data_IF_736404634814
#
_entry.id   IF_736404634814
#
_cell.length_a   1.000
_cell.length_b   1.000
_cell.length_c   1.000
_cell.angle_alpha   90.00
_cell.angle_beta   90.00
_cell.angle_gamma   90.00
#
_symmetry.space_group_name_H-M   'P 1'
#
loop_
_entity.id
_entity.type
_entity.pdbx_description
1 polymer ?
#
# COMPACT_ATOMS: atom_id res chain seq x y z
N UNK A 1 2.90 6.18 13.03
CA UNK A 1 3.57 6.55 14.42
C UNK A 1 4.81 7.63 14.08
N UNK A 2 5.81 7.33 13.43
CA UNK A 2 6.88 8.55 13.55
C UNK A 2 6.34 9.78 12.50
N UNK A 3 4.73 9.89 12.17
CA UNK A 3 4.01 11.13 11.13
C UNK A 3 2.40 11.24 12.11
N UNK A 4 2.23 10.30 13.49
CA UNK A 4 1.21 10.64 13.89
C UNK A 4 1.12 11.49 14.96
N UNK A 5 1.27 13.05 14.27
CA UNK A 5 1.00 14.12 15.26
C UNK A 5 0.06 15.06 15.44
N UNK A 6 -0.78 15.21 16.30
CA UNK A 6 -2.22 15.88 16.57
C UNK A 6 -1.88 17.10 16.04
N UNK A 7 -0.95 17.98 16.21
CA UNK A 7 -0.80 19.29 15.71
C UNK A 7 0.53 19.00 14.94
N UNK A 8 1.10 19.96 13.73
CA UNK A 8 2.29 20.60 13.20
C UNK A 8 2.83 21.53 14.51
N UNK A 9 4.38 21.30 14.32
CA UNK A 9 4.82 22.18 14.79
C UNK A 9 5.04 23.51 14.35
N UNK A 10 4.44 24.55 15.33
CA UNK A 10 4.28 26.18 15.22
C UNK A 10 5.50 26.83 13.89
N UNK A 11 6.87 26.60 14.19
CA UNK A 11 7.73 27.52 13.57
C UNK A 11 7.85 26.45 11.86
N UNK A 12 7.49 25.30 12.26
CA UNK A 12 7.83 24.26 10.98
C UNK A 12 6.69 24.32 10.20
N UNK A 13 5.32 24.59 10.91
CA UNK A 13 4.31 24.68 9.98
C UNK A 13 4.52 26.23 9.04
N UNK A 14 5.08 27.24 9.90
CA UNK A 14 5.18 28.64 9.23
C UNK A 14 6.13 28.24 8.08
N UNK A 15 7.32 27.88 8.23
CA UNK A 15 8.13 27.17 6.99
C UNK A 15 7.37 26.61 5.77
N UNK A 16 6.37 25.97 6.23
CA UNK A 16 5.82 24.91 5.20
C UNK A 16 5.37 25.73 4.19
N UNK A 17 4.01 27.07 4.84
CA UNK A 17 3.33 27.64 4.42
C UNK A 17 4.29 28.60 3.48
N UNK A 18 5.41 28.90 3.43
CA UNK A 18 6.23 29.53 2.37
C UNK A 18 7.07 28.74 1.25
N UNK A 19 7.32 27.60 1.57
CA UNK A 19 8.05 26.59 0.30
C UNK A 19 7.53 25.46 -0.16
N UNK A 20 6.01 25.34 0.30
CA UNK A 20 6.06 23.99 0.19
C UNK A 20 4.59 24.54 -1.39
N UNK A 21 4.86 23.65 -2.10
CA UNK A 21 3.52 24.29 -3.17
C UNK A 21 2.29 23.35 -3.35
N UNK A 22 2.33 22.42 -2.84
CA UNK A 22 1.30 21.74 -2.54
C UNK A 22 1.09 20.24 -1.73
N UNK A 23 0.33 19.90 -0.89
CA UNK A 23 0.05 18.87 0.33
C UNK A 23 -0.41 17.53 -0.30
N UNK A 24 -0.09 16.41 -0.12
CA UNK A 24 -0.56 15.42 -0.34
C UNK A 24 -0.97 14.28 0.69
N UNK A 25 -2.03 13.34 0.41
CA UNK A 25 -2.60 13.05 1.42
C UNK A 25 -2.80 11.34 1.03
N UNK A 26 -2.45 10.53 1.85
CA UNK A 26 -2.40 8.87 1.32
C UNK A 26 -2.51 7.94 2.25
N UNK A 27 -3.49 6.88 1.73
CA UNK A 27 -4.34 6.49 2.67
C UNK A 27 -2.72 4.94 3.25
N UNK A 28 -3.73 4.38 3.96
CA UNK A 28 -2.70 2.74 4.42
C UNK A 28 -2.38 2.07 3.46
N UNK A 29 -3.36 1.48 2.53
CA UNK A 29 -3.06 0.71 1.43
C UNK A 29 -2.07 1.08 0.80
N UNK A 30 -1.92 2.58 0.08
CA UNK A 30 -0.96 3.36 -0.65
C UNK A 30 0.29 3.35 0.11
N UNK A 31 0.59 3.20 1.10
CA UNK A 31 1.91 3.17 2.12
C UNK A 31 2.34 1.80 2.25
N UNK A 32 1.29 0.90 2.20
CA UNK A 32 1.59 -0.42 2.12
C UNK A 32 2.25 -0.94 1.07
N UNK A 33 1.26 -0.61 -0.56
CA UNK A 33 2.31 -0.62 -1.32
C UNK A 33 3.16 0.09 -1.44
N UNK A 34 3.68 1.49 -1.34
CA UNK A 34 4.67 1.94 -1.55
C UNK A 34 6.28 1.13 -0.68
N UNK A 35 5.86 0.74 0.70
CA UNK A 35 7.06 -0.15 1.16
C UNK A 35 7.24 -1.51 0.54
N UNK A 36 5.73 -2.06 0.03
CA UNK A 36 6.23 -3.43 -1.02
C UNK A 36 6.99 -3.16 -2.13
N UNK A 37 7.14 -2.20 -2.30
CA UNK A 37 7.69 -1.43 -3.65
C UNK A 37 9.41 -0.71 -3.45
N UNK A 38 9.33 -0.78 -2.66
CA UNK A 38 10.65 0.02 -1.96
C UNK A 38 11.75 -1.27 -2.00
N UNK A 39 10.98 -2.20 -1.26
CA UNK A 39 11.42 -3.71 -1.09
C UNK A 39 12.10 -4.56 -1.88
N UNK A 40 10.67 -4.63 -3.05
CA UNK A 40 10.83 -4.99 -4.23
C UNK A 40 12.53 -4.36 -5.53
N UNK A 41 12.39 -3.15 -5.32
CA UNK A 41 13.39 -2.33 -6.07
C UNK A 41 14.62 -2.15 -5.41
N UNK A 42 14.80 -2.06 -3.83
CA UNK A 42 15.94 -1.50 -3.76
C UNK A 42 16.34 -2.58 -2.34
N UNK A 43 15.62 -3.69 -1.78
CA UNK A 43 15.83 -4.43 -1.02
C UNK A 43 15.42 -3.34 0.33
N UNK A 44 15.09 -2.34 0.11
CA UNK A 44 15.39 -1.55 1.72
C UNK A 44 13.86 -1.28 2.43
N UNK A 45 13.80 -2.10 3.14
CA UNK A 45 12.61 -2.27 4.56
C UNK A 45 12.18 -0.66 4.73
N UNK A 46 10.91 -0.12 4.47
CA UNK A 46 10.51 1.17 5.15
C UNK A 46 9.22 0.98 6.20
N UNK A 47 9.04 1.89 7.16
CA UNK A 47 8.55 2.15 7.97
C UNK A 47 7.57 2.35 7.63
N UNK A 48 6.13 2.39 8.12
CA UNK A 48 5.11 3.41 7.64
C UNK A 48 5.11 4.91 7.29
N UNK A 49 6.14 5.84 7.99
CA UNK A 49 6.00 6.98 7.97
C UNK A 49 7.36 7.23 6.89
N UNK A 50 8.33 6.16 6.60
CA UNK A 50 9.29 6.28 6.36
C UNK A 50 9.22 6.01 4.44
N UNK A 51 7.59 5.30 4.48
CA UNK A 51 7.02 5.35 2.92
C UNK A 51 6.59 6.17 2.04
N UNK A 52 5.53 7.32 3.23
CA UNK A 52 4.94 8.33 2.69
C UNK A 52 4.98 8.90 2.05
N UNK A 53 6.50 9.54 1.32
CA UNK A 53 7.03 10.07 0.85
C UNK A 53 7.01 9.80 -0.69
N UNK A 54 7.22 8.20 -0.67
CA UNK A 54 7.15 7.50 -2.00
C UNK A 54 5.32 7.09 -2.30
N UNK A 55 4.41 6.99 -1.36
CA UNK A 55 3.30 6.75 -1.94
C UNK A 55 2.68 8.02 -2.40
N UNK A 56 3.46 9.26 -1.62
CA UNK A 56 2.60 10.39 -2.04
C UNK A 56 3.10 10.99 -3.52
N UNK A 57 4.07 10.32 -4.15
CA UNK A 57 5.11 10.59 -5.17
C UNK A 57 4.44 10.19 -6.19
N UNK A 58 4.25 8.28 -6.17
CA UNK A 58 3.32 7.59 -6.60
C UNK A 58 1.92 8.26 -7.05
N UNK A 59 0.82 8.68 -6.35
CA UNK A 59 -0.24 9.34 -6.25
C UNK A 59 -0.08 10.39 -6.79
N UNK A 60 1.01 11.33 -6.60
CA UNK A 60 0.93 12.95 -7.05
C UNK A 60 1.06 12.50 -8.85
N UNK A 61 2.39 11.80 -9.45
CA UNK A 61 2.52 10.95 -10.56
C UNK A 61 1.53 10.42 -11.41
N UNK A 62 0.55 9.95 -11.10
CA UNK A 62 -0.71 9.29 -11.20
C UNK A 62 -1.51 10.14 -11.46
N UNK A 63 -1.83 10.74 -10.64
CA UNK A 63 -2.85 11.94 -10.95
C UNK A 63 -2.71 13.29 -11.78
N UNK A 64 -1.48 13.79 -11.47
CA UNK A 64 -0.87 14.71 -12.61
C UNK A 64 -0.63 13.53 -14.34
N UNK A 65 -0.52 13.29 -14.10
CA UNK A 65 -0.11 12.10 -15.60
C UNK A 65 1.38 12.89 -15.97
N UNK A 66 1.90 12.54 -15.11
CA UNK A 66 3.50 13.56 -15.51
C UNK A 66 4.52 12.50 -15.92
N UNK A 67 5.11 12.44 -17.41
CA UNK A 67 6.00 11.41 -17.77
C UNK A 67 7.28 12.20 -18.22
N UNK A 68 7.98 11.07 -17.91
CA UNK A 68 9.74 12.08 -18.18
C UNK A 68 10.52 12.91 -17.34
N UNK A 69 9.76 13.08 -16.02
CA UNK A 69 10.37 14.11 -15.20
C UNK A 69 10.59 12.80 -14.08
N UNK A 70 12.40 13.92 -13.05
CA UNK A 70 12.38 13.14 -12.01
C UNK A 70 11.87 13.55 -11.09
N UNK A 71 11.62 12.46 -10.03
CA UNK A 71 11.49 12.85 -8.66
C UNK A 71 12.15 12.31 -7.55
N UNK A 72 12.24 12.74 -6.68
CA UNK A 72 12.81 12.77 -5.70
C UNK A 72 11.95 12.60 -4.22
N UNK A 73 11.63 11.56 -3.57
CA UNK A 73 11.16 10.76 -2.18
C UNK A 73 12.07 10.45 -1.50
N UNK A 74 12.08 10.98 -0.28
CA UNK A 74 12.85 11.20 1.36
C UNK A 74 12.62 9.99 1.80
N UNK A 75 12.87 8.96 2.22
CA UNK A 75 12.95 7.72 2.94
C UNK A 75 13.45 7.98 4.27
N UNK A 76 12.27 8.55 5.42
CA UNK A 76 12.71 9.14 6.51
C UNK A 76 13.13 8.05 7.54
N UNK A 77 12.71 6.75 7.48
CA UNK A 77 12.97 5.54 8.34
C UNK A 77 12.23 4.47 7.90
N UNK A 78 12.98 3.04 8.37
CA UNK A 78 13.31 1.97 8.43
C UNK A 78 12.78 1.54 9.81
N UNK A 79 12.84 1.95 10.36
CA UNK A 79 12.25 1.40 12.07
C UNK A 79 10.99 0.20 11.85
N UNK A 80 11.14 -1.07 11.09
CA UNK A 80 10.35 -2.08 11.46
C UNK A 80 10.24 -3.72 11.67
N UNK A 81 9.54 -3.88 12.39
CA UNK A 81 9.70 -5.09 13.21
C UNK A 81 8.49 -6.31 12.26
N UNK A 82 8.49 -7.38 12.37
CA UNK A 82 8.03 -8.69 11.95
C UNK A 82 7.03 -8.82 12.01
N UNK A 83 5.90 -8.32 13.14
CA UNK A 83 4.79 -8.45 13.16
C UNK A 83 4.35 -6.78 12.65
N UNK A 84 4.43 -5.67 11.86
CA UNK A 84 4.20 -4.85 11.30
C UNK A 84 4.42 -5.28 9.41
N UNK A 85 5.52 -6.12 9.25
CA UNK A 85 5.51 -6.76 7.69
C UNK A 85 4.77 -7.85 7.59
N UNK A 86 3.79 -8.65 8.61
CA UNK A 86 3.15 -9.38 8.31
C UNK A 86 1.61 -8.45 8.31
N UNK A 87 1.39 -7.57 8.32
CA UNK A 87 0.61 -6.65 7.86
C UNK A 87 0.29 -6.02 6.73
N UNK A 88 1.40 -5.30 6.71
CA UNK A 88 1.93 -5.06 5.33
C UNK A 88 1.79 -5.56 4.21
N UNK A 89 2.31 -7.22 4.18
CA UNK A 89 1.93 -7.86 3.39
C UNK A 89 0.66 -8.24 2.68
N UNK A 90 -0.17 -8.59 4.33
CA UNK A 90 -1.99 -8.39 3.73
C UNK A 90 -2.69 -7.34 3.53
N UNK A 91 -2.05 -6.55 3.54
CA UNK A 91 -2.97 -5.34 2.95
C UNK A 91 -2.04 -5.11 1.35
N UNK A 92 -1.00 -5.14 1.28
CA UNK A 92 -0.10 -4.77 -0.35
C UNK A 92 -0.65 -5.96 -1.28
N UNK A 93 -1.18 -7.02 -0.51
CA UNK A 93 -1.48 -7.87 -2.02
C UNK A 93 -3.07 -8.00 -1.87
N UNK A 94 -3.02 -7.17 -3.17
CA UNK A 94 -4.84 -6.36 -3.53
C UNK A 94 -4.83 -7.33 -5.14
N UNK A 95 -4.26 -8.24 -5.27
CA UNK A 95 -4.19 -9.48 -6.37
C UNK A 95 -5.26 -10.62 -5.55
N UNK A 96 -5.52 -11.05 -4.91
CA UNK A 96 -6.48 -11.69 -4.52
C UNK A 96 -8.54 -11.18 -3.81
N UNK A 97 -9.09 -11.93 -4.39
CA UNK A 97 -10.28 -11.74 -4.37
C UNK A 97 -11.30 -12.54 -3.30
N UNK A 98 -11.71 -11.89 -2.23
CA UNK A 98 -12.52 -12.80 -1.46
C UNK A 98 -14.63 -12.90 -1.80
N UNK A 99 -14.57 -14.43 -2.18
CA UNK A 99 -15.67 -14.49 -2.93
C UNK A 99 -16.79 -15.04 -2.04
N UNK A 100 -17.60 -15.21 -1.31
CA UNK A 100 -18.67 -15.67 -1.07
C UNK A 100 -19.87 -16.47 -1.43
N UNK A 101 -20.00 -18.17 -1.98
CA UNK A 101 -21.03 -18.52 -2.77
C UNK A 101 -21.44 -19.50 -2.29
N UNK A 102 -22.96 -19.38 -2.06
CA UNK A 102 -23.80 -20.60 -1.75
C UNK A 102 -23.72 -21.76 -2.44
N UNK A 103 -23.76 -22.83 -2.45
CA UNK A 103 -23.62 -24.05 -3.15
C UNK A 103 -24.32 -24.84 -2.68
N UNK A 104 -25.31 -26.20 -3.19
CA UNK A 104 -26.41 -27.08 -2.97
C UNK A 104 -25.21 -27.98 -1.92
N UNK A 105 -25.82 -28.40 -1.18
CA UNK A 105 -25.07 -29.30 -0.57
C UNK A 105 -25.74 -31.04 -0.72
N UNK A 106 -25.45 -31.36 -2.60
CA UNK A 106 -25.39 -32.36 -2.79
C UNK A 106 -23.84 -32.92 -3.53
N UNK A 107 -23.91 -34.55 -4.10
CA UNK A 107 -23.04 -34.72 -4.29
C UNK A 107 -22.53 -34.02 -6.12
N UNK A 108 -21.18 -33.56 -6.06
CA UNK A 108 -20.61 -32.67 -7.37
C UNK A 108 -21.21 -31.46 -7.23
N UNK A 109 -21.67 -30.71 -5.98
CA UNK A 109 -21.89 -29.35 -6.48
C UNK A 109 -20.35 -28.69 -6.32
N UNK A 110 -19.16 -28.78 -5.47
CA UNK A 110 -18.08 -28.12 -5.40
C UNK A 110 -17.33 -28.35 -6.81
N UNK A 111 -17.22 -29.53 -7.50
CA UNK A 111 -16.60 -29.83 -8.47
C UNK A 111 -17.07 -28.88 -9.59
N UNK A 112 -18.53 -28.60 -9.51
CA UNK A 112 -19.43 -27.70 -10.57
C UNK A 112 -18.80 -26.19 -9.90
N UNK A 113 -18.88 -25.71 -8.86
CA UNK A 113 -17.98 -24.43 -8.49
C UNK A 113 -16.65 -24.30 -9.07
N UNK A 114 -15.70 -25.73 -9.01
CA UNK A 114 -14.52 -24.95 -9.21
C UNK A 114 -14.30 -25.35 -10.65
N UNK A 115 -14.90 -25.43 -11.27
CA UNK A 115 -14.79 -25.83 -13.20
C UNK A 115 -15.22 -24.52 -13.19
N UNK A 116 -15.89 -23.34 -12.42
CA UNK A 116 -16.59 -22.26 -13.20
C UNK A 116 -15.37 -21.30 -13.16
N UNK A 117 -14.49 -21.50 -11.70
CA UNK A 117 -13.23 -20.71 -11.46
C UNK A 117 -12.03 -21.10 -11.96
N UNK A 118 -12.00 -22.47 -12.46
CA UNK A 118 -10.64 -23.16 -13.30
C UNK A 118 -10.67 -22.24 -14.61
N UNK A 119 -9.30 -21.81 -14.94
CA UNK A 119 -8.19 -22.09 -14.45
C UNK A 119 -7.78 -20.94 -13.42
N UNK A 120 -8.41 -19.93 -12.84
CA UNK A 120 -7.69 -19.11 -11.77
C UNK A 120 -7.46 -20.04 -10.43
N UNK A 121 -6.25 -19.62 -10.06
CA UNK A 121 -5.41 -19.68 -8.46
C UNK A 121 -6.40 -19.41 -7.15
N UNK A 122 -7.05 -20.56 -7.00
CA UNK A 122 -7.40 -20.74 -5.52
C UNK A 122 -6.38 -20.93 -4.38
N UNK A 123 -6.57 -19.27 -3.48
CA UNK A 123 -5.48 -19.40 -2.37
C UNK A 123 -5.66 -20.26 -1.17
N UNK A 124 -7.20 -20.09 -0.46
CA UNK A 124 -7.63 -20.25 -0.02
C UNK A 124 -9.31 -21.12 -0.06
N UNK A 125 -9.95 -21.80 0.75
CA UNK A 125 -11.05 -22.30 0.85
C UNK A 125 -12.06 -22.83 2.29
N UNK A 126 -12.81 -22.22 2.58
CA UNK A 126 -13.18 -21.88 3.86
C UNK A 126 -15.07 -22.30 4.14
#
# INVERSE_FOLDING_TARGET
DGAAVRKGGDETFRLCQMCVDEMVTVSTDEICAAIKDSFLDTRVLLEPAGALAVAGMKQYAQKTGAKGQTFVAVASGANMDFDRLRFVSERADTSETLISVTIPEQPGAFINLYRHIFPRNVTEFA
#
